data_IF_338613361690
#
_entry.id   IF_338613361690
#
_cell.length_a   1.000
_cell.length_b   1.000
_cell.length_c   1.000
_cell.angle_alpha   90.00
_cell.angle_beta   90.00
_cell.angle_gamma   90.00
#
_symmetry.space_group_name_H-M   'P 1'
#
loop_
_entity.id
_entity.type
_entity.pdbx_description
1 polymer ?
#
# COMPACT_ATOMS: atom_id res chain seq x y z
N UNK A 1 -26.71 -13.92 9.66
CA UNK A 1 -27.00 -12.93 9.45
C UNK A 1 -26.73 -11.67 10.55
N UNK A 2 -27.17 -12.36 11.32
CA UNK A 2 -27.14 -11.35 12.77
C UNK A 2 -25.52 -11.08 13.45
N UNK A 3 -25.36 -12.00 13.25
CA UNK A 3 -23.60 -12.60 13.87
C UNK A 3 -22.57 -11.29 12.84
N UNK A 4 -22.98 -11.25 11.35
CA UNK A 4 -22.54 -10.84 10.51
C UNK A 4 -22.42 -9.58 10.67
N UNK A 5 -23.57 -8.79 11.13
CA UNK A 5 -23.94 -7.26 11.02
C UNK A 5 -22.70 -7.04 12.62
N UNK A 6 -22.99 -7.73 13.66
CA UNK A 6 -22.48 -7.05 14.94
C UNK A 6 -21.17 -7.07 14.59
N UNK A 7 -20.50 -7.73 14.30
CA UNK A 7 -18.98 -7.77 13.74
C UNK A 7 -18.65 -6.77 13.44
N UNK A 8 -19.42 -5.59 11.88
CA UNK A 8 -18.62 -5.14 10.80
C UNK A 8 -19.13 -3.63 12.10
N UNK A 9 -19.98 -3.75 12.65
CA UNK A 9 -21.21 -2.71 13.78
C UNK A 9 -19.93 -2.19 14.67
N UNK A 10 -18.82 -3.63 15.20
CA UNK A 10 -18.40 -3.43 16.48
C UNK A 10 -16.60 -2.68 15.75
N UNK A 11 -16.40 -2.86 13.83
CA UNK A 11 -14.79 -2.39 14.10
C UNK A 11 -15.77 -0.75 13.33
N UNK A 12 -16.35 -0.51 12.53
CA UNK A 12 -16.37 0.98 12.58
C UNK A 12 -16.36 1.89 13.84
N UNK A 13 -17.20 1.57 15.00
CA UNK A 13 -16.84 2.77 16.15
C UNK A 13 -15.70 2.16 17.20
N UNK A 14 -15.43 1.11 16.84
CA UNK A 14 -14.30 0.78 18.31
C UNK A 14 -12.84 0.88 17.28
N UNK A 15 -12.16 1.30 17.17
CA UNK A 15 -10.57 1.80 16.54
C UNK A 15 -10.00 0.51 17.33
N UNK A 16 -9.02 -0.59 15.98
CA UNK A 16 -8.73 -1.59 16.49
C UNK A 16 -8.04 -1.05 17.68
N UNK A 17 -7.50 -2.17 19.15
CA UNK A 17 -7.05 -2.67 19.67
C UNK A 17 -5.27 -2.19 19.92
N UNK A 18 -5.21 -1.05 20.63
CA UNK A 18 -3.30 -0.31 20.96
C UNK A 18 -2.69 -2.10 20.95
N UNK A 19 -1.33 -2.52 19.94
CA UNK A 19 -0.75 -1.12 19.48
C UNK A 19 -1.28 -0.48 17.82
N UNK A 20 -1.94 -1.55 17.48
CA UNK A 20 -2.00 -1.48 16.14
C UNK A 20 -3.21 -0.02 15.46
N UNK A 21 -4.19 0.41 16.98
CA UNK A 21 -4.30 1.51 16.31
C UNK A 21 -3.24 2.99 15.96
N UNK A 22 -1.78 3.31 17.16
CA UNK A 22 -0.84 3.93 16.75
C UNK A 22 -0.37 3.83 15.36
N UNK A 23 -0.25 2.77 15.10
CA UNK A 23 0.23 2.17 13.64
C UNK A 23 -0.65 2.67 12.57
N UNK A 24 -1.51 2.59 12.63
CA UNK A 24 -2.93 2.72 11.16
C UNK A 24 -2.79 4.30 11.37
N UNK A 25 -2.47 5.40 12.84
CA UNK A 25 -2.75 6.47 12.60
C UNK A 25 -1.28 7.23 11.72
N UNK A 26 0.01 6.56 12.19
CA UNK A 26 1.14 6.63 11.83
C UNK A 26 0.98 6.64 10.30
N UNK A 27 0.68 5.31 9.74
CA UNK A 27 -0.10 5.10 8.14
C UNK A 27 -0.56 6.36 7.59
N UNK A 28 -1.79 6.71 8.35
CA UNK A 28 -2.74 7.43 7.74
C UNK A 28 -2.32 8.88 7.52
N UNK A 29 -1.16 9.51 8.43
CA UNK A 29 -0.37 10.17 8.15
C UNK A 29 0.59 10.60 7.38
N UNK A 30 1.18 9.44 6.94
CA UNK A 30 1.92 9.41 5.72
C UNK A 30 1.60 9.07 4.45
N UNK A 31 0.19 8.75 4.28
CA UNK A 31 -0.70 8.87 3.17
C UNK A 31 -0.69 10.00 3.13
N UNK A 32 -1.52 10.80 3.90
CA UNK A 32 -1.68 12.33 3.48
C UNK A 32 -0.68 13.18 2.90
N UNK A 33 0.83 12.83 3.63
CA UNK A 33 1.90 13.01 2.97
C UNK A 33 1.81 13.10 1.53
N UNK A 34 1.96 11.91 1.06
CA UNK A 34 2.15 11.10 -0.23
C UNK A 34 0.81 11.88 -1.02
N UNK A 35 -0.41 11.94 -0.59
CA UNK A 35 -1.32 12.61 -1.21
C UNK A 35 -0.99 14.03 -1.47
N UNK A 36 -0.51 14.84 -0.56
CA UNK A 36 0.13 16.22 -0.76
C UNK A 36 0.91 16.25 -1.60
N UNK A 37 1.98 15.12 -2.07
CA UNK A 37 2.91 15.38 -3.09
C UNK A 37 2.43 14.74 -4.60
N UNK A 38 1.34 13.86 -4.28
CA UNK A 38 0.66 13.86 -5.80
C UNK A 38 0.26 15.17 -6.10
N UNK A 39 -0.76 15.79 -5.66
CA UNK A 39 -1.58 17.09 -5.49
C UNK A 39 -0.34 18.15 -6.01
N UNK A 40 0.50 18.28 -5.32
CA UNK A 40 1.50 19.42 -5.76
C UNK A 40 2.63 19.23 -7.03
N UNK A 41 3.25 18.01 -6.97
CA UNK A 41 3.99 17.66 -8.18
C UNK A 41 3.29 16.96 -9.38
N UNK A 42 1.90 16.67 -9.37
CA UNK A 42 1.52 15.73 -10.22
C UNK A 42 1.73 16.25 -11.94
N UNK A 43 1.97 17.57 -12.16
CA UNK A 43 2.53 18.18 -13.25
C UNK A 43 3.42 17.61 -14.21
N UNK A 44 4.89 17.18 -13.30
CA UNK A 44 6.04 16.40 -14.00
C UNK A 44 5.36 14.98 -14.42
N UNK A 45 4.55 14.08 -13.42
CA UNK A 45 4.63 13.03 -13.99
C UNK A 45 3.05 13.35 -15.23
N UNK A 46 2.17 13.93 -15.10
CA UNK A 46 1.10 14.11 -16.32
C UNK A 46 1.11 15.40 -17.18
N UNK A 47 1.88 15.86 -17.50
CA UNK A 47 2.51 16.83 -18.59
C UNK A 47 1.28 17.27 -19.44
N UNK A 48 -0.03 16.12 -20.12
CA UNK A 48 -0.98 16.02 -20.78
C UNK A 48 -2.05 16.38 -20.24
N UNK A 49 -1.91 16.41 -18.80
CA UNK A 49 -3.51 16.43 -17.98
C UNK A 49 -3.51 17.98 -17.89
N UNK A 50 -4.87 18.82 -17.99
CA UNK A 50 -5.05 20.02 -17.52
C UNK A 50 -5.61 19.76 -15.88
N UNK A 51 -5.32 21.02 -15.29
CA UNK A 51 -5.84 20.80 -14.03
C UNK A 51 -6.89 21.04 -13.37
N UNK A 52 -7.84 21.59 -13.98
CA UNK A 52 -8.90 21.88 -14.50
C UNK A 52 -9.92 19.88 -14.28
N UNK A 53 -9.09 18.81 -14.84
CA UNK A 53 -9.65 17.66 -15.07
C UNK A 53 -8.89 17.20 -13.73
N UNK A 54 -7.39 17.33 -13.80
CA UNK A 54 -7.46 16.45 -12.75
C UNK A 54 -7.34 16.04 -11.44
N UNK A 55 -7.48 17.54 -10.54
CA UNK A 55 -8.24 17.34 -9.44
C UNK A 55 -9.74 17.04 -9.33
N UNK A 56 -10.81 17.11 -10.15
CA UNK A 56 -12.27 16.79 -9.77
C UNK A 56 -11.77 14.65 -10.33
N UNK A 57 -9.92 14.38 -11.04
CA UNK A 57 -10.44 13.19 -11.12
C UNK A 57 -9.70 12.47 -9.91
N UNK A 58 -8.85 12.76 -9.25
CA UNK A 58 -8.22 12.66 -8.17
C UNK A 58 -9.13 12.37 -6.83
N UNK A 59 -10.34 13.56 -6.51
CA UNK A 59 -11.09 13.66 -6.01
C UNK A 59 -12.57 12.35 -6.03
N UNK A 60 -12.63 11.80 -7.29
CA UNK A 60 -13.71 10.82 -7.82
C UNK A 60 -13.00 10.06 -7.47
N UNK A 61 -12.03 9.24 -7.60
CA UNK A 61 -10.98 8.24 -7.50
C UNK A 61 -10.98 7.79 -6.13
N UNK A 62 -10.33 9.03 -5.15
CA UNK A 62 -11.12 8.93 -3.52
C UNK A 62 -12.05 8.49 -3.15
N UNK A 63 -12.89 9.07 -3.65
CA UNK A 63 -14.56 8.67 -3.38
C UNK A 63 -14.67 7.45 -3.67
N UNK A 64 -14.50 7.01 -5.04
CA UNK A 64 -14.67 5.09 -5.47
C UNK A 64 -13.98 4.69 -4.55
N UNK A 65 -12.30 4.54 -4.57
CA UNK A 65 -11.94 3.86 -3.49
C UNK A 65 -12.28 3.96 -2.34
N UNK A 66 -12.93 4.86 -1.43
CA UNK A 66 -13.58 4.92 0.08
C UNK A 66 -14.77 3.98 -0.13
N UNK A 67 -15.86 4.18 -1.03
CA UNK A 67 -16.80 3.52 -1.28
C UNK A 67 -16.58 2.21 -1.51
N UNK A 68 -15.80 1.20 -2.20
CA UNK A 68 -15.64 0.54 -2.84
C UNK A 68 -14.50 -0.46 -1.56
N UNK A 69 -13.68 -0.25 -0.50
CA UNK A 69 -13.55 -0.55 0.78
C UNK A 69 -14.42 -0.78 1.64
N UNK A 70 -15.36 0.25 1.74
CA UNK A 70 -16.48 0.65 2.83
C UNK A 70 -17.36 -0.85 2.27
N UNK A 71 -17.66 -1.15 1.18
CA UNK A 71 -18.44 -2.08 1.27
C UNK A 71 -18.21 -3.73 0.94
N UNK A 72 -16.75 -3.76 0.44
CA UNK A 72 -15.92 -4.64 0.87
C UNK A 72 -15.95 -5.10 2.45
N UNK A 73 -15.69 -4.31 3.22
CA UNK A 73 -15.42 -4.11 4.45
C UNK A 73 -17.11 -5.08 5.06
N UNK A 74 -18.07 -4.19 4.68
CA UNK A 74 -18.89 -5.06 4.89
C UNK A 74 -19.46 -6.28 4.65
N UNK A 75 -19.29 -6.78 3.10
CA UNK A 75 -19.54 -8.09 2.94
C UNK A 75 -18.86 -8.88 3.50
N UNK A 76 -17.00 -9.10 3.54
CA UNK A 76 -16.45 -9.68 4.00
C UNK A 76 -16.68 -9.84 6.15
N UNK A 77 -17.48 -9.09 6.13
CA UNK A 77 -17.21 -8.74 7.61
C UNK A 77 -16.00 -9.25 8.14
N UNK A 78 -14.81 -8.19 7.41
CA UNK A 78 -13.43 -7.89 8.29
C UNK A 78 -13.52 -6.37 8.39
N UNK A 79 -12.38 -6.41 9.20
CA UNK A 79 -12.10 -5.23 10.09
C UNK A 79 -11.35 -4.42 9.33
N UNK A 80 -11.02 -4.48 7.74
CA UNK A 80 -9.89 -4.01 6.60
C UNK A 80 -8.77 -4.77 6.36
N UNK A 81 -8.79 -5.99 7.23
CA UNK A 81 -7.76 -6.96 6.65
C UNK A 81 -7.58 -7.71 5.49
N UNK A 82 -8.53 -7.69 4.94
CA UNK A 82 -8.73 -8.13 3.42
C UNK A 82 -8.18 -6.97 2.51
N UNK A 83 -8.83 -5.37 2.71
CA UNK A 83 -8.39 -4.69 1.85
C UNK A 83 -6.69 -4.17 2.00
N UNK A 84 -6.63 -4.06 3.65
CA UNK A 84 -5.53 -3.66 3.73
C UNK A 84 -4.22 -4.61 2.75
N UNK A 85 -4.34 -6.20 3.03
CA UNK A 85 -3.72 -7.00 2.24
C UNK A 85 -3.89 -6.53 0.59
N UNK A 86 -4.70 -6.67 0.04
CA UNK A 86 -4.94 -6.43 -0.96
C UNK A 86 -4.18 -4.82 -1.52
N UNK A 87 -4.38 -3.97 -0.95
CA UNK A 87 -3.61 -2.79 -1.28
C UNK A 87 -2.27 -2.87 -1.27
N UNK A 88 -1.29 -3.54 -0.50
CA UNK A 88 -0.23 -4.22 -0.41
C UNK A 88 0.30 -4.53 -1.68
N UNK A 89 -0.54 -5.67 -2.01
CA UNK A 89 -0.18 -6.13 -2.99
C UNK A 89 -0.54 -5.59 -4.73
N UNK A 90 -1.30 -4.58 -4.35
CA UNK A 90 -1.45 -3.01 -5.76
C UNK A 90 0.00 -2.81 -5.64
N UNK A 91 0.32 -2.19 -4.54
CA UNK A 91 0.82 -1.65 -4.61
C UNK A 91 2.86 -2.36 -4.50
N UNK A 92 2.90 -3.44 -4.64
CA UNK A 92 4.21 -4.45 -4.64
C UNK A 92 4.27 -4.53 -5.99
N UNK A 93 3.23 -4.80 -6.98
CA UNK A 93 2.98 -4.68 -8.59
C UNK A 93 3.26 -3.24 -9.03
N UNK A 94 2.50 -2.28 -8.58
CA UNK A 94 3.03 -0.86 -8.89
C UNK A 94 4.25 -0.16 -8.38
N UNK A 95 4.92 -0.79 -7.89
CA UNK A 95 6.25 -0.12 -7.49
C UNK A 95 7.54 -0.75 -9.04
N UNK A 96 7.24 -1.87 -9.13
CA UNK A 96 7.89 -2.63 -10.51
C UNK A 96 7.53 -2.06 -11.36
N UNK A 97 6.28 -1.81 -11.63
CA UNK A 97 5.75 -1.25 -12.93
C UNK A 97 6.07 0.36 -12.87
N UNK A 98 6.34 1.15 -12.43
CA UNK A 98 6.92 2.19 -11.74
C UNK A 98 8.74 2.33 -12.25
N UNK A 99 9.01 0.87 -11.93
CA UNK A 99 10.89 1.06 -12.06
C UNK A 99 10.73 0.81 -13.45
N UNK A 100 10.14 -0.34 -13.92
CA UNK A 100 10.08 -0.61 -15.88
C UNK A 100 9.66 0.22 -16.44
N UNK A 101 8.38 1.19 -15.93
CA UNK A 101 8.35 1.97 -16.98
C UNK A 101 9.57 3.45 -17.22
N UNK A 102 9.82 3.61 -15.93
CA UNK A 102 10.51 4.58 -16.15
C UNK A 102 12.10 4.15 -16.17
N UNK A 103 12.64 3.29 -16.05
CA UNK A 103 13.72 2.94 -16.26
C UNK A 103 14.82 3.62 -15.85
N UNK A 104 15.10 3.77 -14.59
CA UNK A 104 15.84 4.65 -13.77
C UNK A 104 15.13 4.68 -12.24
N UNK A 105 16.52 5.28 -11.60
CA UNK A 105 15.62 5.26 -10.20
C UNK A 105 15.37 6.78 -9.55
N UNK A 106 14.28 7.47 -10.20
CA UNK A 106 14.29 8.52 -9.78
C UNK A 106 12.98 8.02 -8.78
N UNK A 107 12.90 8.64 -7.93
CA UNK A 107 12.04 8.49 -6.98
C UNK A 107 12.11 7.14 -5.69
N UNK A 108 13.13 6.47 -6.69
CA UNK A 108 13.26 5.00 -5.67
C UNK A 108 14.75 4.84 -5.40
N UNK A 109 14.76 3.80 -4.20
CA UNK A 109 16.52 3.56 -3.68
C UNK A 109 16.41 1.62 -3.36
N UNK A 110 17.35 1.28 -2.89
CA UNK A 110 17.54 0.04 -2.25
C UNK A 110 17.03 0.05 -1.13
N UNK A 111 17.22 1.00 -0.25
CA UNK A 111 16.60 1.48 1.05
C UNK A 111 15.58 1.20 1.18
N UNK A 112 14.33 2.36 -0.04
CA UNK A 112 13.35 2.12 -0.12
C UNK A 112 13.01 0.43 0.11
N UNK A 113 13.17 -0.06 -1.09
CA UNK A 113 12.47 -1.61 -1.60
C UNK A 113 12.89 -2.56 0.08
N UNK A 114 13.98 -2.17 0.75
CA UNK A 114 14.55 -2.98 1.49
C UNK A 114 13.20 -2.95 2.72
N UNK A 115 13.39 -1.52 3.02
CA UNK A 115 12.72 -0.95 4.15
C UNK A 115 11.18 -1.36 3.67
N UNK A 116 10.44 -1.44 2.76
CA UNK A 116 9.18 -1.89 2.22
C UNK A 116 8.91 -3.16 2.52
N UNK A 117 9.96 -3.95 1.98
CA UNK A 117 9.89 -5.70 2.15
C UNK A 117 9.81 -5.72 3.54
N UNK A 118 10.38 -5.06 4.69
CA UNK A 118 10.82 -5.25 6.01
C UNK A 118 9.63 -5.37 6.84
N UNK A 119 9.08 -4.33 6.30
CA UNK A 119 7.50 -3.65 6.85
C UNK A 119 6.08 -4.64 6.43
N UNK A 120 6.50 -5.01 4.85
CA UNK A 120 5.51 -6.39 5.03
C UNK A 120 5.10 -7.23 5.88
N UNK A 121 6.61 -7.68 5.73
CA UNK A 121 7.49 -9.00 6.32
C UNK A 121 6.68 -8.90 8.10
N UNK A 122 7.48 -7.98 8.24
CA UNK A 122 7.14 -7.61 9.94
C UNK A 122 5.53 -7.86 9.92
N UNK A 123 4.82 -6.72 9.46
CA UNK A 123 3.37 -6.70 9.38
C UNK A 123 2.66 -7.70 8.73
N UNK A 124 3.29 -8.92 8.26
CA UNK A 124 2.21 -10.47 8.10
C UNK A 124 2.92 -11.02 9.02
N UNK A 125 4.13 -11.14 9.43
CA UNK A 125 4.10 -11.88 10.91
C UNK A 125 3.39 -11.37 12.03
N UNK A 126 3.18 -10.18 12.40
CA UNK A 126 2.10 -9.75 13.41
C UNK A 126 0.71 -10.32 12.96
N UNK A 127 0.32 -9.62 11.68
CA UNK A 127 -0.83 -10.54 11.29
C UNK A 127 -1.09 -11.76 11.74
N UNK A 128 -0.19 -12.99 11.30
CA UNK A 128 -0.29 -14.23 11.28
C UNK A 128 -0.25 -14.66 12.86
N UNK A 129 0.32 -13.97 13.59
CA UNK A 129 0.66 -14.49 15.18
C UNK A 129 -0.43 -13.71 16.03
N UNK A 130 -0.49 -12.48 15.61
CA UNK A 130 -1.88 -11.76 16.83
C UNK A 130 -3.50 -12.29 16.11
N UNK A 131 -3.35 -12.13 14.80
CA UNK A 131 -5.08 -12.36 14.21
C UNK A 131 -5.27 -13.71 13.75
N UNK A 132 -6.29 -14.45 14.32
CA UNK A 132 -7.33 -15.67 13.85
C UNK A 132 -7.05 -15.73 12.19
N UNK A 133 -7.78 -14.59 12.29
CA UNK A 133 -8.26 -14.62 10.50
C UNK A 133 -7.17 -15.02 9.59
N UNK A 134 -5.67 -14.45 10.09
CA UNK A 134 -4.48 -14.36 8.96
C UNK A 134 -4.54 -16.15 8.85
N UNK A 135 -4.57 -16.63 10.09
CA UNK A 135 -3.86 -18.07 9.90
C UNK A 135 -5.02 -18.75 9.52
N UNK A 136 -6.13 -18.73 9.29
CA UNK A 136 -7.40 -19.25 8.26
C UNK A 136 -7.51 -19.07 7.04
N UNK A 137 -7.20 -18.03 6.61
CA UNK A 137 -7.96 -17.10 5.40
C UNK A 137 -6.67 -17.49 4.68
N UNK A 138 -6.81 -18.90 3.85
CA UNK A 138 -5.98 -18.84 2.55
C UNK A 138 -5.85 -17.68 1.77
N UNK A 139 -7.04 -16.40 1.47
CA UNK A 139 -6.75 -15.80 0.14
C UNK A 139 -5.54 -14.60 1.12
N UNK A 140 -5.65 -14.70 2.37
CA UNK A 140 -4.49 -13.74 3.81
C UNK A 140 -3.27 -14.10 3.09
N UNK A 141 -3.04 -15.58 3.36
CA UNK A 141 -1.46 -16.59 2.81
C UNK A 141 -1.29 -16.03 1.43
N UNK A 142 -2.58 -15.91 0.50
CA UNK A 142 -1.58 -16.20 -0.88
C UNK A 142 -1.23 -14.88 -1.03
N UNK A 143 -2.32 -14.04 -0.64
CA UNK A 143 -1.72 -12.58 -0.33
C UNK A 143 0.03 -11.91 0.23
N UNK A 144 -0.31 -12.53 0.91
CA UNK A 144 1.27 -12.39 2.00
C UNK A 144 2.30 -13.24 0.81
N UNK A 145 1.91 -14.66 0.61
CA UNK A 145 3.06 -14.94 -0.47
C UNK A 145 3.57 -14.27 -1.66
N UNK A 146 2.42 -14.08 -1.93
CA UNK A 146 2.46 -13.29 -3.50
C UNK A 146 3.13 -11.78 -3.61
N UNK A 147 2.35 -10.76 -2.28
CA UNK A 147 3.23 -9.50 -2.09
C UNK A 147 4.68 -9.98 -1.63
N UNK A 148 5.36 -11.10 -0.49
CA UNK A 148 7.02 -11.23 -0.59
C UNK A 148 7.25 -11.22 -1.80
N UNK A 149 6.92 -12.09 -2.67
CA UNK A 149 7.38 -12.39 -4.25
C UNK A 149 7.24 -11.41 -5.44
N UNK A 150 7.04 -10.49 -4.93
CA UNK A 150 6.82 -9.41 -5.66
C UNK A 150 7.95 -8.01 -5.03
N UNK A 151 7.74 -8.14 -3.94
CA UNK A 151 8.92 -7.47 -2.98
C UNK A 151 10.46 -7.85 -3.32
N UNK A 152 10.98 -9.14 -3.31
CA UNK A 152 11.96 -9.37 -3.39
C UNK A 152 12.14 -9.40 -4.85
N UNK A 153 11.55 -9.29 -6.08
CA UNK A 153 11.80 -9.21 -7.29
C UNK A 153 11.85 -8.04 -7.47
N UNK A 154 11.00 -6.87 -7.14
CA UNK A 154 11.67 -5.15 -6.75
C UNK A 154 12.84 -4.87 -6.03
N UNK A 155 13.40 -5.69 -4.76
CA UNK A 155 14.29 -5.69 -4.17
C UNK A 155 15.30 -6.07 -5.58
N UNK A 156 15.35 -7.20 -6.16
CA UNK A 156 16.29 -7.76 -6.55
C UNK A 156 16.55 -6.74 -8.10
N UNK A 157 15.08 -6.32 -8.56
CA UNK A 157 15.19 -5.36 -10.15
C UNK A 157 15.79 -3.53 -9.65
N UNK A 158 15.62 -3.14 -8.85
CA UNK A 158 16.49 -2.16 -7.87
C UNK A 158 17.56 -2.37 -8.16
N UNK A 159 18.22 -3.06 -7.47
CA UNK A 159 19.88 -3.91 -7.09
C UNK A 159 20.74 -3.70 -8.29
N UNK A 160 19.93 -4.56 -9.42
CA UNK A 160 20.14 -4.65 -10.68
C UNK A 160 20.34 -3.31 -11.34
N UNK A 161 19.40 -2.46 -11.00
CA UNK A 161 19.74 -0.74 -11.85
C UNK A 161 20.75 -0.21 -11.54
N UNK A 162 20.60 -0.27 -9.93
CA UNK A 162 21.41 0.66 -8.99
C UNK A 162 23.02 0.37 -9.52
N UNK A 163 23.31 -1.07 -9.79
CA UNK A 163 24.83 -1.46 -10.23
C UNK A 163 24.59 -1.53 -11.67
N UNK A 164 23.90 -1.27 -12.30
CA UNK A 164 24.13 -0.75 -13.48
C UNK A 164 24.71 0.96 -14.09
N UNK A 165 23.95 2.04 -12.93
CA UNK A 165 23.95 2.85 -13.04
C UNK A 165 25.50 3.82 -12.45
N UNK A 166 25.78 2.84 -11.44
CA UNK A 166 27.19 3.40 -10.60
C UNK A 166 27.51 5.01 -10.24
N UNK A 167 26.13 5.33 -10.24
CA UNK A 167 26.06 6.91 -9.34
C UNK A 167 25.83 6.55 -7.95
N UNK A 168 26.31 7.09 -7.33
CA UNK A 168 26.05 7.10 -5.89
C UNK A 168 24.82 7.84 -5.13
N UNK A 169 24.18 7.21 -4.46
CA UNK A 169 22.65 7.55 -3.98
C UNK A 169 22.36 9.15 -3.90
N UNK A 170 23.20 9.67 -2.82
CA UNK A 170 23.62 10.58 -2.34
C UNK A 170 23.67 12.14 -3.91
N UNK A 171 23.86 11.81 -5.06
CA UNK A 171 24.50 12.41 -5.95
C UNK A 171 23.60 12.77 -7.27
N UNK A 172 22.08 11.92 -6.64
CA UNK A 172 21.51 11.85 -7.73
C UNK A 172 19.82 13.28 -7.63
N UNK A 173 20.35 13.86 -6.68
CA UNK A 173 19.35 14.97 -6.69
C UNK A 173 19.76 16.34 -6.79
#
# INVERSE_FOLDING_TARGET
>A
MRQYLLGVHLCLPHPHDPPQRYVNAGWFLLDLFILGQLLLFWRSDFPALEGRIYYPFVVLSLLASFGLIYTITLELADCGAYSAFGQNYLMSVLFLFMLFHRNCLLGQSVYIALSKMAGTALASLAAYLFAPLAQRSAVLQYLVVTILFFDLSYVAAVWYIDRKEGVPVWRRL
#
